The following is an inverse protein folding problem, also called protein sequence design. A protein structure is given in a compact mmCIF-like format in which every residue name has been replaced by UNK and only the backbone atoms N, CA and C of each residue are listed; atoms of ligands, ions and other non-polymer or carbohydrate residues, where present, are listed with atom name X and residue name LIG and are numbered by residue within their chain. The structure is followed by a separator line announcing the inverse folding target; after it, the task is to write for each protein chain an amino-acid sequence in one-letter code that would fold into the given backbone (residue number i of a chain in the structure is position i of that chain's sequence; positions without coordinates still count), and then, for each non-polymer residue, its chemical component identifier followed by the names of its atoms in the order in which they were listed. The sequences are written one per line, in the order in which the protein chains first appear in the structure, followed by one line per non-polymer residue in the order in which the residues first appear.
data_IF_699068265584
#
_entry.id   IF_699068265584
#
_cell.length_a   1.000
_cell.length_b   1.000
_cell.length_c   1.000
_cell.angle_alpha   90.00
_cell.angle_beta   90.00
_cell.angle_gamma   90.00
#
_symmetry.space_group_name_H-M   'P 1'
#
loop_
_entity.id
_entity.type
_entity.pdbx_description
1 polymer ?
#
# COMPACT_ATOMS: atom_id res chain seq x y z
N UNK A 1 -5.14 7.41 3.36
CA UNK A 1 -5.73 7.44 1.89
C UNK A 1 -6.81 7.83 2.07
N UNK A 2 -8.25 6.54 2.42
CA UNK A 2 -9.21 6.45 2.44
C UNK A 2 -10.26 7.83 2.57
N UNK A 3 -9.50 8.70 3.77
CA UNK A 3 -10.21 10.04 3.65
C UNK A 3 -9.54 11.35 3.02
N UNK A 4 -8.44 11.14 1.86
CA UNK A 4 -7.87 12.15 1.01
C UNK A 4 -7.93 11.28 -0.31
N UNK A 5 -9.02 11.13 -1.31
CA UNK A 5 -9.36 11.01 -1.95
C UNK A 5 -8.45 11.32 -3.32
N UNK A 6 -7.84 12.77 -2.64
CA UNK A 6 -7.33 13.07 -4.42
C UNK A 6 -5.69 12.74 -3.90
N UNK A 7 -5.47 11.77 -2.66
CA UNK A 7 -4.16 11.34 -2.72
C UNK A 7 -4.00 10.06 -2.89
N UNK A 8 -5.67 9.54 -2.52
CA UNK A 8 -5.75 8.10 -3.86
C UNK A 8 -5.77 8.41 -5.10
N UNK A 9 -6.79 9.05 -5.61
CA UNK A 9 -6.40 9.00 -7.33
C UNK A 9 -5.09 9.54 -8.15
N UNK A 10 -3.93 9.96 -7.49
CA UNK A 10 -2.74 10.19 -7.69
C UNK A 10 -1.63 8.87 -7.57
N UNK A 11 -1.99 8.06 -6.79
CA UNK A 11 -1.63 6.52 -6.47
C UNK A 11 -2.29 6.30 -7.62
N UNK A 12 -2.99 6.17 -7.91
CA UNK A 12 -3.80 5.12 -8.94
C UNK A 12 -3.45 5.70 -10.15
N UNK A 13 -3.46 7.26 -10.67
CA UNK A 13 -2.55 7.13 -11.96
C UNK A 13 -1.28 6.74 -11.70
N UNK A 14 -0.32 7.08 -10.41
CA UNK A 14 1.09 6.66 -10.57
C UNK A 14 0.84 4.76 -11.42
N UNK A 15 0.20 4.08 -10.30
CA UNK A 15 -0.32 2.36 -11.09
C UNK A 15 -0.67 2.13 -11.89
N UNK A 16 -1.74 3.19 -12.38
CA UNK A 16 -2.03 3.11 -14.07
C UNK A 16 -1.12 3.26 -15.34
N UNK A 17 0.30 4.60 -14.97
CA UNK A 17 1.32 4.68 -15.56
C UNK A 17 2.13 3.32 -15.37
N UNK A 18 2.36 2.75 -14.72
CA UNK A 18 3.04 1.11 -14.09
C UNK A 18 2.28 0.00 -14.67
N UNK A 19 1.14 -0.45 -14.78
CA UNK A 19 0.38 -1.69 -15.24
C UNK A 19 -0.30 -1.12 -16.22
N UNK A 20 -1.02 -0.36 -16.51
CA UNK A 20 -1.59 -0.18 -17.64
C UNK A 20 -3.15 -0.64 -17.79
N UNK A 21 -2.98 -1.43 -18.69
CA UNK A 21 -4.94 -2.57 -18.46
C UNK A 21 -4.37 -3.67 -17.98
N UNK A 22 -3.04 -3.92 -17.69
CA UNK A 22 -2.79 -5.34 -16.89
C UNK A 22 -2.71 -5.57 -15.66
N UNK A 23 -3.91 -6.44 -15.39
CA UNK A 23 -3.76 -7.08 -14.44
C UNK A 23 -2.66 -8.02 -13.79
N UNK A 24 -1.60 -8.12 -14.53
CA UNK A 24 -0.42 -8.69 -13.65
C UNK A 24 -0.28 -8.36 -12.56
N UNK A 25 0.05 -9.52 -11.76
CA UNK A 25 0.63 -9.35 -10.34
C UNK A 25 2.38 -7.98 -10.32
N UNK A 26 2.59 -7.37 -9.54
CA UNK A 26 2.90 -6.42 -9.16
C UNK A 26 4.36 -7.48 -9.00
N UNK A 27 5.60 -6.64 -9.80
CA UNK A 27 6.82 -7.83 -9.59
C UNK A 27 7.67 -6.84 -8.76
N UNK A 28 8.97 -7.05 -8.22
CA UNK A 28 9.74 -5.76 -7.59
C UNK A 28 10.04 -5.04 -8.60
N UNK A 29 10.55 -4.95 -9.67
CA UNK A 29 11.24 -3.95 -10.34
C UNK A 29 9.81 -2.80 -10.82
N UNK A 30 8.23 -3.09 -10.53
CA UNK A 30 7.53 -2.08 -10.73
C UNK A 30 7.48 -1.57 -8.80
N UNK A 31 7.73 -2.28 -7.70
CA UNK A 31 8.04 -1.81 -6.71
C UNK A 31 8.64 -0.33 -6.19
N UNK A 32 10.07 -0.54 -7.52
CA UNK A 32 10.93 0.38 -7.58
C UNK A 32 10.32 1.88 -8.27
N UNK A 33 9.18 1.68 -9.07
CA UNK A 33 8.67 2.92 -9.54
C UNK A 33 7.46 3.38 -8.79
N UNK A 34 6.83 2.44 -7.93
CA UNK A 34 5.48 3.01 -6.84
C UNK A 34 6.05 4.11 -6.20
N UNK A 35 6.82 5.47 -6.80
CA UNK A 35 7.84 6.27 -5.87
C UNK A 35 6.39 7.18 -5.08
N UNK A 36 5.31 7.69 -5.48
CA UNK A 36 4.17 8.38 -4.70
C UNK A 36 3.87 7.97 -3.90
N UNK A 37 3.25 6.21 -3.64
CA UNK A 37 3.01 4.92 -2.92
C UNK A 37 3.95 5.05 -2.02
N UNK A 38 4.84 5.24 -2.34
CA UNK A 38 6.39 5.20 -1.23
C UNK A 38 6.69 6.58 -0.28
N UNK A 39 6.30 7.53 -0.76
CA UNK A 39 5.80 9.07 0.12
C UNK A 39 4.94 8.82 0.80
N UNK A 40 3.87 8.67 0.04
CA UNK A 40 2.61 8.30 1.08
C UNK A 40 2.64 7.00 2.24
N UNK A 41 3.54 6.44 2.15
CA UNK A 41 3.43 5.26 3.13
C UNK A 41 4.64 5.84 4.24
N UNK A 42 6.14 6.66 3.68
CA UNK A 42 6.36 7.25 4.39
C UNK A 42 6.21 8.34 5.36
N UNK A 43 5.38 9.09 4.82
CA UNK A 43 4.79 10.28 5.81
C UNK A 43 3.64 9.66 6.40
N UNK A 44 2.94 8.43 6.37
CA UNK A 44 1.93 7.83 7.45
C UNK A 44 2.99 6.80 8.83
N UNK A 45 4.06 6.58 8.07
CA UNK A 45 5.21 6.26 8.80
C UNK A 45 6.10 7.49 9.87
N UNK A 46 5.70 8.60 9.19
CA UNK A 46 5.84 9.92 9.90
C UNK A 46 5.42 10.35 10.76
N UNK A 47 4.11 9.98 10.66
CA UNK A 47 2.52 10.82 11.75
C UNK A 47 2.44 9.22 12.75
N UNK A 48 3.04 7.89 11.79
CA UNK A 48 2.10 7.03 13.39
C UNK A 48 3.39 6.22 13.12
N UNK A 49 4.68 6.45 13.50
CA UNK A 49 5.94 5.30 13.24
C UNK A 49 5.65 4.07 14.42
N UNK A 50 5.35 2.82 13.75
CA UNK A 50 5.68 1.77 13.94
C UNK A 50 6.57 1.07 14.40
N UNK A 51 7.69 0.99 15.78
CA UNK A 51 8.18 0.79 16.56
C UNK A 51 8.60 -0.62 15.45
N UNK A 52 7.87 -1.68 15.68
CA UNK A 52 8.77 -2.63 15.46
C UNK A 52 8.27 -3.60 13.88
N UNK A 53 7.85 -2.48 13.00
CA UNK A 53 7.18 -2.91 11.84
C UNK A 53 9.00 -2.90 10.84
N UNK A 54 9.53 -1.99 10.89
CA UNK A 54 11.08 -1.31 10.34
C UNK A 54 12.13 -2.11 10.56
N UNK A 55 12.09 -3.28 10.93
CA UNK A 55 12.98 -3.92 11.71
C UNK A 55 13.11 -5.40 10.73
N UNK A 56 12.22 -6.12 9.83
CA UNK A 56 12.03 -6.96 9.74
C UNK A 56 13.08 -7.13 7.78
N UNK A 57 14.05 -7.16 7.74
CA UNK A 57 15.00 -7.38 7.06
C UNK A 57 15.26 -8.88 6.48
N UNK A 58 15.06 -8.79 5.42
CA UNK A 58 14.90 -10.45 4.57
C UNK A 58 16.74 -10.93 5.03
N UNK A 59 17.02 -12.02 5.22
CA UNK A 59 18.09 -12.71 5.66
C UNK A 59 18.38 -13.31 4.89
N UNK A 60 17.32 -14.02 3.64
CA UNK A 60 17.60 -14.96 2.32
C UNK A 60 16.48 -14.51 1.37
N UNK A 61 16.92 -15.15 0.57
CA UNK A 61 16.00 -14.39 -0.95
C UNK A 61 14.17 -14.70 -0.73
N UNK A 62 13.86 -14.12 -1.11
CA UNK A 62 12.10 -14.85 -0.56
C UNK A 62 11.54 -14.90 -1.83
N UNK A 63 10.59 -15.94 -2.11
CA UNK A 63 9.91 -15.51 -3.32
C UNK A 63 8.55 -15.31 -3.14
N UNK A 64 7.80 -14.12 -4.11
CA UNK A 64 6.66 -13.65 -3.96
C UNK A 64 6.02 -14.67 -3.80
N UNK A 65 4.65 -14.70 -3.06
CA UNK A 65 3.39 -15.32 -3.30
C UNK A 65 2.53 -14.98 -4.47
N UNK A 66 2.88 -13.74 -5.29
CA UNK A 66 2.54 -13.17 -6.18
C UNK A 66 2.81 -13.31 -7.70
N UNK A 67 4.29 -14.04 -7.50
CA UNK A 67 4.81 -14.86 -9.04
C UNK A 67 5.92 -15.43 -8.85
N UNK A 68 6.45 -16.21 -9.89
CA UNK A 68 8.09 -17.08 -9.92
C UNK A 68 8.93 -16.04 -9.51
N UNK A 69 8.96 -14.59 -8.71
CA UNK A 69 9.72 -13.85 -8.58
C UNK A 69 11.11 -13.84 -7.43
N UNK A 70 11.93 -13.68 -6.96
CA UNK A 70 12.70 -13.41 -6.30
C UNK A 70 13.06 -12.26 -5.35
N UNK A 71 13.38 -12.13 -4.30
CA UNK A 71 13.64 -10.72 -3.54
C UNK A 71 14.76 -11.16 -2.90
N UNK A 72 15.91 -10.38 -3.32
CA UNK A 72 17.24 -10.52 -2.41
C UNK A 72 16.97 -10.38 -1.10
N UNK A 73 18.29 -11.38 -0.11
CA UNK A 73 18.18 -10.92 0.74
C UNK A 73 18.65 -9.43 1.23
N UNK A 74 18.22 -8.68 2.88
CA UNK A 74 19.25 -7.18 2.69
C UNK A 74 17.99 -6.36 2.44
N UNK A 75 16.91 -6.99 2.08
CA UNK A 75 16.07 -5.66 1.78
C UNK A 75 15.10 -5.48 2.98
N UNK A 76 14.06 -4.85 2.93
CA UNK A 76 12.85 -4.27 4.22
C UNK A 76 11.55 -5.15 3.43
N UNK A 77 11.49 -6.09 3.84
CA UNK A 77 10.60 -7.15 3.78
C UNK A 77 8.99 -6.60 3.69
N UNK A 78 8.91 -5.62 4.84
CA UNK A 78 7.73 -4.99 5.24
C UNK A 78 7.23 -3.93 4.32
N UNK A 79 8.58 -3.17 3.82
CA UNK A 79 7.77 -2.24 2.67
C UNK A 79 7.04 -2.93 1.39
N UNK A 80 8.12 -3.99 1.12
CA UNK A 80 8.00 -4.47 -0.26
C UNK A 80 6.40 -5.43 -0.68
N UNK A 81 6.25 -6.02 1.23
CA UNK A 81 4.86 -6.94 1.00
C UNK A 81 3.47 -5.44 0.79
N UNK A 82 4.15 -4.56 1.78
CA UNK A 82 2.70 -3.43 1.83
C UNK A 82 2.25 -2.63 0.64
N UNK A 83 3.96 -2.31 -0.51
CA UNK A 83 3.59 -1.91 -1.69
C UNK A 83 2.49 -2.62 -2.60
N UNK A 84 3.12 -3.75 -2.23
CA UNK A 84 1.93 -5.18 -2.97
C UNK A 84 1.03 -5.18 -2.89
N UNK A 85 0.31 -5.05 -1.51
CA UNK A 85 -0.73 -5.51 -1.01
C UNK A 85 -1.76 -3.93 -1.48
N UNK A 86 -1.14 -2.68 -1.20
CA UNK A 86 -1.71 -1.32 -1.52
C UNK A 86 -2.13 -1.25 -3.01
N UNK A 87 -1.11 -1.56 -3.86
CA UNK A 87 -0.99 -1.71 -5.39
C UNK A 87 -2.31 -2.91 -5.86
N UNK A 88 -2.31 -3.68 -5.29
CA UNK A 88 -3.56 -4.53 -5.03
C UNK A 88 -4.66 -3.87 -5.07
N UNK A 89 -4.97 -3.49 -3.86
CA UNK A 89 -5.91 -3.17 -3.19
C UNK A 89 -6.53 -1.81 -4.13
N UNK A 90 -5.66 -0.93 -4.10
CA UNK A 90 -6.22 0.61 -4.83
C UNK A 90 -6.21 0.40 -6.52
N UNK A 91 -5.59 -0.27 -7.20
CA UNK A 91 -6.14 -1.16 -8.48
C UNK A 91 -7.61 -1.50 -8.79
N UNK A 92 -7.72 -2.55 -7.86
CA UNK A 92 -9.30 -3.16 -7.83
C UNK A 92 -10.06 -2.09 -7.13
N UNK A 93 -9.88 -1.67 -5.92
CA UNK A 93 -11.23 -1.02 -5.17
C UNK A 93 -10.85 -0.02 -4.79
N UNK A 94 -11.69 1.76 -5.10
CA UNK A 94 -11.70 2.29 -4.56
C UNK A 94 -12.15 2.42 -2.70
N UNK A 95 -11.08 2.90 -1.94
CA UNK A 95 -11.57 3.13 -0.68
C UNK A 95 -11.89 4.01 0.30
N UNK A 96 -13.05 3.88 0.99
CA UNK A 96 -13.66 5.18 1.75
C UNK A 96 -13.20 4.92 3.16
N UNK A 97 -13.23 6.13 3.96
CA UNK A 97 -12.78 5.84 5.66
C UNK A 97 -14.01 7.08 5.87
N UNK A 98 -15.04 6.56 6.58
CA UNK A 98 -16.08 8.00 6.89
C UNK A 98 -15.72 8.54 8.52
N UNK A 99 -14.55 8.53 8.95
CA UNK A 99 -13.90 9.00 10.06
C UNK A 99 -13.24 10.17 9.79
N UNK A 100 -13.01 10.96 10.71
CA UNK A 100 -12.30 12.48 10.60
C UNK A 100 -11.14 12.00 11.39
N UNK A 101 -10.08 12.42 11.12
CA UNK A 101 -8.36 12.48 11.62
C UNK A 101 -8.46 12.91 13.14
N UNK A 102 -9.23 14.09 13.16
CA UNK A 102 -9.82 14.21 15.35
C UNK A 102 -9.96 13.11 15.63
N UNK A 103 -11.34 12.71 15.37
CA UNK A 103 -11.61 11.03 16.13
C UNK A 103 -10.74 9.35 16.39
N UNK A 104 -9.36 10.06 15.80
CA UNK A 104 -7.89 9.25 16.12
C UNK A 104 -7.62 8.56 17.49
N UNK A 105 -8.80 7.62 18.03
CA UNK A 105 -8.10 6.96 19.57
C UNK A 105 -6.82 6.43 19.21
N UNK A 106 -5.54 6.78 19.34
CA UNK A 106 -4.43 5.63 19.54
C UNK A 106 -4.30 5.41 20.38
N UNK A 107 -4.44 3.68 20.77
CA UNK A 107 -4.00 2.97 21.46
C UNK A 107 -2.13 3.11 22.00
N UNK A 108 -1.43 3.40 22.68
CA UNK A 108 -0.04 3.64 22.54
C UNK A 108 0.20 1.77 23.08
N UNK A 109 0.23 0.80 22.51
CA UNK A 109 0.61 -0.19 22.90
C UNK A 109 2.10 -0.23 22.20
N UNK A 110 2.82 -0.90 22.19
CA UNK A 110 4.05 -1.73 21.54
C UNK A 110 3.76 -1.64 20.12
N UNK A 111 2.57 -2.03 19.42
CA UNK A 111 1.86 -1.41 18.80
C UNK A 111 1.02 -0.69 18.52
N UNK A 112 1.44 0.73 17.90
CA UNK A 112 -0.16 1.55 17.59
C UNK A 112 -1.85 1.18 16.57
N UNK A 113 -2.42 0.90 17.57
CA UNK A 113 -3.59 -0.29 16.82
C UNK A 113 -4.47 0.88 17.57
N UNK A 114 -5.70 0.81 16.57
CA UNK A 114 -6.66 1.62 16.82
C UNK A 114 -8.16 0.53 17.46
N UNK A 115 -8.13 1.24 18.74
CA UNK A 115 -8.90 0.54 19.51
C UNK A 115 -10.34 -0.19 19.26
N UNK A 116 -10.90 0.61 18.07
CA UNK A 116 -12.22 0.26 17.57
C UNK A 116 -12.03 -0.34 16.26
N UNK A 117 -10.85 -1.06 15.97
CA UNK A 117 -10.92 -1.65 14.46
C UNK A 117 -10.70 -0.49 13.25
N UNK A 118 -11.03 -1.06 12.25
CA UNK A 118 -10.69 -0.47 10.73
C UNK A 118 -12.21 -0.42 10.07
N UNK A 119 -13.01 0.73 10.72
CA UNK A 119 -14.08 0.94 9.68
C UNK A 119 -14.19 1.59 7.92
N UNK A 120 -13.76 0.81 7.48
CA UNK A 120 -13.33 0.77 5.80
C UNK A 120 -13.82 0.72 5.00
N UNK A 121 -15.01 0.97 4.44
CA UNK A 121 -15.73 0.76 3.36
C UNK A 121 -14.95 0.82 1.95
N UNK A 122 -15.02 -0.43 1.37
CA UNK A 122 -14.22 -0.78 -0.05
C UNK A 122 -15.33 -0.66 -1.63
N UNK A 123 -15.45 -0.17 -2.23
CA UNK A 123 -16.01 -0.19 -3.75
C UNK A 123 -15.34 -0.69 -4.73
N UNK A 124 -15.67 -1.83 -5.55
CA UNK A 124 -14.95 -2.43 -6.87
C UNK A 124 -14.99 -0.78 -7.99
N UNK A 125 -13.45 -0.72 -8.58
CA UNK A 125 -13.35 0.63 -9.34
C UNK A 125 -13.42 0.10 -10.45
N UNK A 126 -14.77 0.77 -11.26
CA UNK A 126 -14.95 0.12 -12.68
C UNK A 126 -13.92 0.28 -13.61
N UNK A 127 -12.85 -0.36 -13.95
CA UNK A 127 -11.55 -0.46 -14.91
C UNK A 127 -12.60 0.23 -16.08
N UNK A 128 -12.20 1.42 -16.71
CA UNK A 128 -12.37 2.76 -17.76
C UNK A 128 -11.18 1.74 -18.63
N UNK A 129 -11.68 0.24 -19.32
CA UNK A 129 -10.41 0.19 -20.74
C UNK A 129 -10.21 2.12 -21.05
N UNK A 130 -8.93 1.64 -21.62
CA UNK A 130 -8.68 2.94 -22.57
C UNK A 130 -9.24 1.81 -23.85
N UNK A 131 -10.03 3.15 -24.64
CA UNK A 131 -10.68 2.93 -25.89
C UNK A 131 -8.76 2.89 -26.69
N UNK A 132 -8.90 1.87 -27.57
CA UNK A 132 -7.90 1.26 -28.21
C UNK A 132 -7.50 2.28 -29.27
#
# INVERSE_FOLDING_TARGET
MGIHQHIQDKVVEELDQIFGDSDRPATFQDTLEMKYLERCMMETLRMYPPVPIIARQLKENLKLVSGDYEVPAGRKYAMLKLKIILSTILRKYRVYSDMKEEDFRLQADIILKREEGFQIRMEPRKRTAKAS
#
